data_IF_237686252506
#
_entry.id   IF_237686252506
#
_cell.length_a   1.000
_cell.length_b   1.000
_cell.length_c   1.000
_cell.angle_alpha   90.00
_cell.angle_beta   90.00
_cell.angle_gamma   90.00
#
_symmetry.space_group_name_H-M   'P 1'
#
loop_
_entity.id
_entity.type
_entity.pdbx_description
1 polymer ?
#
# COMPACT_ATOMS: atom_id res chain seq x y z
N UNK A 1 -7.90 -7.83 -1.66
CA UNK A 1 -9.06 -7.21 -0.83
C UNK A 1 -10.44 -7.44 -0.79
N UNK A 2 -11.00 -8.75 -1.76
CA UNK A 2 -11.94 -9.13 -2.11
C UNK A 2 -12.94 -9.70 -0.60
N UNK A 3 -12.76 -9.92 0.35
CA UNK A 3 -13.02 -10.24 1.96
C UNK A 3 -14.00 -9.34 2.26
N UNK A 4 -15.11 -9.87 2.88
CA UNK A 4 -16.16 -8.88 3.77
C UNK A 4 -15.66 -8.99 4.94
N UNK A 5 -15.56 -8.05 5.71
CA UNK A 5 -15.36 -7.46 7.06
C UNK A 5 -16.30 -6.33 7.47
N UNK A 6 -16.20 -6.87 9.13
CA UNK A 6 -17.76 -6.74 9.80
C UNK A 6 -18.70 -6.56 9.20
N UNK A 7 -18.95 -7.79 8.32
CA UNK A 7 -20.32 -7.56 7.65
C UNK A 7 -20.46 -6.85 6.64
N UNK A 8 -20.66 -5.66 6.65
CA UNK A 8 -20.94 -4.87 5.36
C UNK A 8 -19.69 -4.33 4.41
N UNK A 9 -18.44 -3.88 5.35
CA UNK A 9 -17.22 -3.61 4.86
C UNK A 9 -16.33 -4.49 4.73
N UNK A 10 -15.48 -3.95 3.28
CA UNK A 10 -14.39 -4.66 2.75
C UNK A 10 -13.22 -4.51 3.43
N UNK A 11 -12.20 -5.27 3.57
CA UNK A 11 -10.55 -5.01 3.52
C UNK A 11 -9.93 -3.32 2.21
N UNK A 12 -10.65 -3.85 1.56
CA UNK A 12 -10.41 -2.37 0.42
C UNK A 12 -11.13 -1.04 1.29
N UNK A 13 -12.26 -1.02 2.16
CA UNK A 13 -12.60 -0.03 2.19
C UNK A 13 -11.65 1.02 2.97
N UNK A 14 -10.54 0.08 3.70
CA UNK A 14 -10.00 1.25 4.64
C UNK A 14 -8.77 1.99 3.75
N UNK A 15 -8.11 1.18 3.16
CA UNK A 15 -7.22 2.88 1.88
C UNK A 15 -8.23 3.73 1.31
N UNK A 16 -9.01 3.22 0.71
CA UNK A 16 -10.31 4.04 0.45
C UNK A 16 -10.47 5.40 0.90
N UNK A 17 -10.99 4.84 2.30
CA UNK A 17 -11.32 6.07 3.26
C UNK A 17 -10.44 6.26 3.78
N UNK A 18 -9.14 6.02 3.88
CA UNK A 18 -7.89 6.90 4.13
C UNK A 18 -7.59 8.00 3.34
N UNK A 19 -7.83 7.39 1.63
CA UNK A 19 -7.49 8.42 1.09
C UNK A 19 -8.43 9.26 0.73
N UNK A 20 -9.97 9.18 1.10
CA UNK A 20 -11.08 10.49 0.99
C UNK A 20 -11.05 11.37 1.63
N UNK A 21 -10.60 10.33 3.43
CA UNK A 21 -10.85 11.69 4.31
C UNK A 21 -9.35 11.93 4.23
N UNK A 22 -8.68 12.24 3.53
CA UNK A 22 -6.92 12.63 3.62
C UNK A 22 -7.48 13.95 2.47
N UNK A 23 -8.16 13.85 1.65
CA UNK A 23 -8.39 14.78 1.00
C UNK A 23 -7.91 14.14 -0.47
N UNK A 24 -7.57 13.17 -0.95
CA UNK A 24 -7.29 12.53 -2.18
C UNK A 24 -8.56 12.01 -2.78
N UNK A 25 -8.55 12.43 -3.65
CA UNK A 25 -9.95 12.70 -4.76
C UNK A 25 -9.73 11.71 -6.20
N UNK A 26 -8.50 11.34 -6.32
CA UNK A 26 -8.67 10.86 -7.57
C UNK A 26 -7.32 9.83 -7.29
N UNK A 27 -8.01 8.50 -7.43
CA UNK A 27 -7.59 6.93 -6.95
C UNK A 27 -7.75 6.36 -8.22
N UNK A 28 -6.89 5.19 -7.50
CA UNK A 28 -6.84 4.29 -8.55
C UNK A 28 -6.93 2.81 -7.98
N UNK A 29 -7.33 2.06 -8.66
CA UNK A 29 -7.42 0.47 -7.78
C UNK A 29 -7.08 -0.60 -8.62
N UNK A 30 -5.68 -1.18 -8.26
CA UNK A 30 -5.51 -2.23 -8.99
C UNK A 30 -6.27 -3.80 -8.81
N UNK A 31 -6.76 -3.92 -9.22
CA UNK A 31 -7.85 -5.50 -9.34
C UNK A 31 -7.07 -6.46 -9.99
N UNK A 32 -6.49 -7.57 -9.31
CA UNK A 32 -5.60 -8.79 -10.21
C UNK A 32 -6.82 -9.79 -10.30
N UNK A 33 -7.99 -10.47 -9.36
CA UNK A 33 -8.91 -11.28 -9.31
C UNK A 33 -10.30 -11.34 -9.03
N UNK A 34 -10.96 -12.04 -9.41
CA UNK A 34 -12.44 -11.86 -9.26
C UNK A 34 -12.82 -10.14 -9.44
N UNK A 35 -12.96 -9.59 -10.16
CA UNK A 35 -12.94 -7.91 -10.51
C UNK A 35 -14.61 -7.64 -10.38
N UNK A 36 -15.40 -8.69 -10.70
CA UNK A 36 -16.20 -7.77 -10.91
C UNK A 36 -17.07 -7.65 -9.47
N UNK A 37 -17.52 -8.26 -8.41
CA UNK A 37 -17.94 -8.50 -7.14
C UNK A 37 -17.15 -6.72 -6.32
N UNK A 38 -15.91 -6.98 -6.66
CA UNK A 38 -15.17 -5.80 -6.16
C UNK A 38 -15.74 -4.18 -6.94
N UNK A 39 -15.54 -4.59 -8.06
CA UNK A 39 -16.06 -2.96 -8.71
C UNK A 39 -17.07 -3.10 -8.25
N UNK A 40 -18.10 -3.77 -8.23
CA UNK A 40 -19.43 -3.32 -8.06
C UNK A 40 -19.75 -2.88 -6.51
N UNK A 41 -19.06 -3.47 -5.64
CA UNK A 41 -18.54 -2.76 -4.18
C UNK A 41 -18.27 -1.68 -3.91
N UNK A 42 -17.06 -1.16 -4.91
CA UNK A 42 -16.50 -0.22 -4.92
C UNK A 42 -17.19 1.18 -5.61
N UNK A 43 -18.11 0.61 -6.83
CA UNK A 43 -19.14 1.27 -7.34
C UNK A 43 -18.28 3.08 -7.97
N UNK A 44 -18.85 3.93 -7.82
CA UNK A 44 -18.57 4.94 -8.16
C UNK A 44 -18.10 5.62 -7.11
N UNK A 45 -17.85 5.68 -5.74
CA UNK A 45 -16.65 5.82 -5.00
C UNK A 45 -17.68 6.67 -4.10
N UNK A 46 -19.02 7.10 -3.85
CA UNK A 46 -19.93 7.81 -3.62
C UNK A 46 -19.94 7.36 -1.99
N UNK A 47 -20.00 6.52 -1.24
CA UNK A 47 -20.25 5.56 -0.05
C UNK A 47 -18.71 6.02 0.36
N UNK A 48 -17.39 6.42 -0.19
CA UNK A 48 -16.05 6.79 0.73
C UNK A 48 -15.91 8.17 0.19
N UNK A 49 -17.42 9.17 -0.04
CA UNK A 49 -16.97 10.34 -0.08
C UNK A 49 -16.50 11.26 -0.73
N UNK A 50 -16.44 10.97 -2.14
CA UNK A 50 -15.23 11.47 -3.22
C UNK A 50 -16.09 12.19 -3.65
N UNK A 51 -15.11 13.65 -3.30
CA UNK A 51 -15.89 14.33 -4.54
C UNK A 51 -16.48 14.46 -5.95
N UNK A 52 -16.97 14.18 -6.88
CA UNK A 52 -17.72 13.68 -8.40
C UNK A 52 -16.97 14.80 -9.12
N UNK A 53 -16.77 16.21 -8.31
CA UNK A 53 -16.27 17.71 -9.72
C UNK A 53 -15.13 17.36 -9.09
N UNK A 54 -14.53 17.16 -8.30
CA UNK A 54 -12.85 17.50 -8.32
C UNK A 54 -12.30 16.07 -8.10
N UNK A 55 -12.76 14.89 -8.00
CA UNK A 55 -12.24 13.64 -7.94
C UNK A 55 -12.61 12.64 -8.84
N UNK A 56 -11.93 11.21 -8.70
CA UNK A 56 -12.05 10.39 -9.71
C UNK A 56 -11.74 8.93 -8.74
N UNK A 57 -12.49 7.94 -9.10
CA UNK A 57 -11.94 6.46 -8.68
C UNK A 57 -12.44 5.75 -9.60
N UNK A 58 -10.66 5.55 -10.22
CA UNK A 58 -10.85 4.36 -11.81
C UNK A 58 -10.19 2.72 -11.00
N UNK A 59 -11.29 2.21 -11.77
CA UNK A 59 -10.78 0.81 -11.15
C UNK A 59 -10.13 0.11 -12.51
N UNK A 60 -8.76 -0.56 -12.71
CA UNK A 60 -7.76 -0.97 -12.80
C UNK A 60 -7.78 -2.61 -13.06
N UNK A 61 -7.59 -2.98 -14.69
CA UNK A 61 -7.43 -4.51 -14.38
C UNK A 61 -6.21 -5.01 -15.14
N UNK A 62 -5.61 -6.02 -14.63
CA UNK A 62 -4.27 -6.51 -14.68
C UNK A 62 -5.20 -7.75 -15.78
N UNK A 63 -4.94 -7.66 -17.17
CA UNK A 63 -5.38 -8.14 -18.27
C UNK A 63 -4.69 -9.61 -18.64
N UNK A 64 -3.48 -9.66 -18.02
CA UNK A 64 -2.21 -10.40 -18.51
C UNK A 64 -3.02 -11.58 -17.67
N UNK A 65 -2.86 -12.76 -18.38
CA UNK A 65 -3.42 -14.08 -17.87
C UNK A 65 -2.76 -14.66 -16.91
N UNK A 66 -4.30 -14.87 -15.70
CA UNK A 66 -4.23 -14.95 -14.39
C UNK A 66 -3.87 -16.14 -13.82
N UNK A 67 -3.41 -17.41 -14.51
CA UNK A 67 -2.70 -19.07 -14.49
C UNK A 67 -1.10 -19.07 -14.32
N UNK A 68 -0.67 -17.68 -14.60
CA UNK A 68 0.56 -17.59 -13.81
C UNK A 68 0.98 -17.08 -12.63
N UNK A 69 0.74 -17.41 -11.66
CA UNK A 69 1.07 -16.25 -10.35
C UNK A 69 2.24 -16.13 -10.33
N UNK A 70 3.05 -16.69 -11.24
CA UNK A 70 4.49 -16.00 -10.92
C UNK A 70 5.07 -15.05 -11.64
N UNK A 71 4.07 -14.24 -12.62
CA UNK A 71 3.83 -13.00 -13.51
C UNK A 71 3.39 -11.79 -12.98
N UNK A 72 2.12 -12.07 -11.97
CA UNK A 72 1.45 -11.15 -11.12
C UNK A 72 2.02 -10.28 -9.91
N UNK A 73 2.94 -9.80 -10.47
CA UNK A 73 3.57 -8.48 -9.67
C UNK A 73 2.49 -7.23 -9.72
N UNK A 74 2.86 -6.31 -8.56
CA UNK A 74 2.12 -5.25 -8.72
C UNK A 74 2.79 -4.25 -10.06
N UNK A 75 4.02 -4.31 -10.24
CA UNK A 75 4.74 -3.65 -11.62
C UNK A 75 4.18 -3.81 -12.86
N UNK A 76 3.92 -5.45 -12.98
CA UNK A 76 2.78 -5.96 -14.05
C UNK A 76 1.78 -4.93 -14.78
N UNK A 77 0.49 -4.68 -12.87
CA UNK A 77 -0.34 -4.03 -13.17
C UNK A 77 0.06 -2.67 -13.60
N UNK A 78 1.16 -2.00 -12.62
CA UNK A 78 0.97 -0.75 -13.65
C UNK A 78 1.78 -0.63 -14.98
N UNK A 79 2.45 -1.46 -15.52
CA UNK A 79 3.08 -1.50 -16.57
C UNK A 79 1.85 -1.13 -17.96
N UNK A 80 1.01 -2.29 -17.36
CA UNK A 80 -0.38 -2.67 -17.98
C UNK A 80 -1.34 -1.27 -17.99
N UNK A 81 -1.41 -0.17 -17.29
CA UNK A 81 -1.95 1.07 -16.93
C UNK A 81 -1.19 2.40 -17.20
N UNK A 82 -0.24 2.35 -17.57
CA UNK A 82 0.75 3.37 -17.65
C UNK A 82 -0.15 5.08 -18.18
N UNK A 83 -0.81 4.60 -18.91
CA UNK A 83 -1.34 5.88 -20.12
C UNK A 83 -2.06 6.64 -18.52
N UNK A 84 -2.90 5.84 -18.06
CA UNK A 84 -3.70 6.45 -16.91
C UNK A 84 -2.90 7.47 -15.88
N UNK A 85 -1.59 7.43 -16.25
CA UNK A 85 -0.27 8.41 -15.07
C UNK A 85 -0.58 9.77 -15.73
N UNK A 86 -0.94 9.61 -16.88
CA UNK A 86 -1.14 11.07 -17.79
C UNK A 86 -2.26 11.45 -17.24
N UNK A 87 -3.41 11.43 -17.16
CA UNK A 87 -4.58 12.13 -16.68
C UNK A 87 -4.51 12.61 -14.90
N UNK A 88 -3.20 12.39 -14.26
CA UNK A 88 -2.63 12.54 -13.13
C UNK A 88 -2.01 13.83 -13.11
N UNK A 89 -2.23 15.15 -12.44
CA UNK A 89 -2.17 16.11 -12.42
C UNK A 89 -0.92 16.46 -11.19
N UNK A 90 -1.04 15.72 -10.03
CA UNK A 90 -0.19 15.57 -9.14
C UNK A 90 0.84 15.24 -9.49
N UNK A 91 2.03 15.79 -8.33
CA UNK A 91 3.62 15.73 -8.27
C UNK A 91 3.57 14.86 -7.75
N UNK A 92 2.76 14.21 -6.24
CA UNK A 92 3.35 13.08 -5.84
C UNK A 92 1.92 12.04 -5.89
N UNK A 93 2.37 10.73 -5.51
CA UNK A 93 1.35 9.74 -5.12
C UNK A 93 1.63 9.00 -3.94
N UNK A 94 0.64 8.48 -3.59
CA UNK A 94 0.52 7.63 -2.49
C UNK A 94 0.09 6.46 -2.73
N UNK A 95 0.79 5.45 -2.44
CA UNK A 95 0.81 4.01 -2.57
C UNK A 95 0.01 2.96 -1.60
N UNK A 96 -0.89 2.76 -1.34
CA UNK A 96 -1.31 1.60 -0.22
C UNK A 96 -2.16 0.26 -0.53
N UNK A 97 -1.69 -0.81 0.36
CA UNK A 97 -1.86 -2.15 -0.02
C UNK A 97 -3.51 -2.31 0.00
N UNK A 98 -4.13 -3.12 -0.03
CA UNK A 98 -5.26 -3.42 0.27
C UNK A 98 -5.69 -4.61 0.77
N UNK A 99 -4.78 -5.14 1.36
CA UNK A 99 -5.11 -6.03 2.65
C UNK A 99 -4.19 -6.05 3.91
N UNK A 100 -4.31 -4.89 4.32
CA UNK A 100 -4.02 -3.76 5.77
C UNK A 100 -4.83 -3.22 5.86
N UNK A 101 -5.23 -3.30 7.24
CA UNK A 101 -6.57 -2.46 7.98
C UNK A 101 -5.91 -1.34 8.92
N UNK A 102 -6.01 -0.57 9.03
CA UNK A 102 -5.08 0.78 9.82
C UNK A 102 -6.24 1.96 9.44
N UNK A 103 -6.44 3.18 10.11
CA UNK A 103 -6.73 4.20 9.84
C UNK A 103 -4.99 5.28 9.58
N UNK A 104 -5.20 6.35 9.15
CA UNK A 104 -3.92 6.98 8.68
C UNK A 104 -4.80 8.49 7.70
N UNK A 105 -3.62 9.44 8.39
CA UNK A 105 -3.86 10.95 7.85
C UNK A 105 -2.73 10.67 6.90
N UNK A 106 -3.04 10.96 5.27
CA UNK A 106 -2.03 10.87 4.45
C UNK A 106 -1.24 11.88 4.15
N UNK A 107 -2.45 12.96 4.64
CA UNK A 107 -1.95 14.41 4.23
C UNK A 107 -0.53 14.75 5.47
N UNK A 108 -0.80 14.73 6.48
CA UNK A 108 0.28 14.79 7.46
C UNK A 108 1.36 13.62 6.97
N UNK A 109 0.92 12.27 6.30
CA UNK A 109 2.19 11.74 5.77
C UNK A 109 3.09 12.60 4.33
N UNK A 110 2.39 13.05 3.61
CA UNK A 110 3.05 13.57 2.30
C UNK A 110 3.68 14.97 2.85
N UNK A 111 2.83 15.84 3.97
CA UNK A 111 3.45 17.09 4.64
C UNK A 111 4.57 16.72 5.42
N UNK A 112 4.87 15.95 5.98
CA UNK A 112 6.06 14.98 6.41
C UNK A 112 7.43 14.54 5.73
N UNK A 113 7.16 14.14 3.95
CA UNK A 113 7.65 13.45 3.16
C UNK A 113 8.28 14.87 2.78
N UNK A 114 7.24 15.78 2.05
CA UNK A 114 7.78 16.96 1.38
C UNK A 114 8.87 18.08 2.06
N UNK A 115 8.49 18.20 3.38
CA UNK A 115 9.13 18.83 4.33
C UNK A 115 10.83 18.18 4.47
N UNK A 116 10.70 17.09 4.72
CA UNK A 116 11.85 15.79 5.01
C UNK A 116 13.23 16.14 3.51
N UNK A 117 12.58 16.55 2.36
CA UNK A 117 13.66 16.66 0.90
C UNK A 117 13.66 15.14 0.81
N UNK A 118 13.01 14.23 1.19
CA UNK A 118 13.35 12.96 1.25
C UNK A 118 13.04 12.89 -0.60
N UNK A 119 13.67 11.13 -1.66
CA UNK A 119 13.06 10.88 -2.53
C UNK A 119 11.40 10.09 -2.51
N UNK A 120 12.35 8.76 -0.93
CA UNK A 120 10.63 8.05 -0.61
C UNK A 120 10.51 8.31 0.72
N UNK A 121 9.39 7.91 1.19
CA UNK A 121 9.05 7.53 2.95
C UNK A 121 7.86 6.50 2.51
N UNK A 122 8.39 5.95 3.57
CA UNK A 122 7.86 4.48 4.30
C UNK A 122 6.92 4.87 5.24
N UNK A 123 5.42 3.78 5.30
CA UNK A 123 5.16 4.00 6.61
C UNK A 123 5.45 2.48 7.13
N UNK A 124 5.69 2.79 8.34
CA UNK A 124 5.61 1.41 9.78
C UNK A 124 4.98 1.68 10.70
N UNK A 125 4.80 0.29 11.29
CA UNK A 125 4.50 0.28 12.06
C UNK A 125 5.30 -0.82 13.35
N UNK A 126 5.85 0.17 14.36
CA UNK A 126 6.38 -1.11 15.33
C UNK A 126 5.64 -1.89 16.17
N UNK A 127 5.93 -3.33 16.35
CA UNK A 127 5.64 -4.53 16.79
C UNK A 127 6.34 -5.12 17.79
N UNK A 128 5.89 -5.68 18.85
CA UNK A 128 6.66 -6.65 19.95
C UNK A 128 6.46 -8.28 19.94
N UNK A 129 5.83 -7.99 18.61
CA UNK A 129 5.34 -9.81 18.79
C UNK A 129 5.35 -10.56 17.47
N UNK A 130 6.33 -9.96 16.50
CA UNK A 130 6.69 -10.44 15.17
C UNK A 130 7.38 -12.15 15.38
N UNK A 131 7.83 -12.28 16.11
CA UNK A 131 8.16 -13.85 16.67
C UNK A 131 6.76 -14.95 15.51
N UNK A 132 5.71 -14.49 16.24
CA UNK A 132 4.50 -15.30 16.44
C UNK A 132 3.60 -15.13 15.11
N UNK A 133 3.49 -13.45 14.92
CA UNK A 133 2.60 -12.21 13.97
C UNK A 133 3.25 -11.67 13.08
N UNK A 134 2.65 -11.03 11.46
CA UNK A 134 2.91 -10.87 10.63
C UNK A 134 3.56 -11.53 9.44
N UNK A 135 3.72 -12.75 9.71
CA UNK A 135 4.60 -14.25 8.48
C UNK A 135 4.77 -13.43 7.65
N UNK A 136 5.73 -12.94 6.60
CA UNK A 136 6.12 -12.72 5.70
C UNK A 136 5.51 -11.74 5.38
N UNK A 137 5.53 -10.71 6.09
CA UNK A 137 5.80 -9.09 5.74
C UNK A 137 7.12 -8.69 6.04
N UNK A 138 7.10 -8.04 4.95
CA UNK A 138 8.66 -6.71 5.01
C UNK A 138 8.72 -6.22 6.45
N UNK A 139 9.88 -6.04 6.67
CA UNK A 139 10.49 -5.16 7.58
C UNK A 139 11.11 -3.91 7.27
N UNK A 140 11.39 -3.16 8.64
CA UNK A 140 12.34 -2.02 7.88
C UNK A 140 13.75 -1.71 8.70
N UNK A 141 14.99 -1.72 7.99
CA UNK A 141 15.61 -1.76 9.08
C UNK A 141 16.49 -0.05 8.98
N UNK A 142 16.09 0.32 10.47
CA UNK A 142 15.81 1.97 10.29
C UNK A 142 17.11 2.06 11.25
N UNK A 143 17.79 3.19 10.48
CA UNK A 143 18.49 3.91 11.39
C UNK A 143 18.33 5.22 12.70
N UNK A 144 19.23 5.85 13.14
CA UNK A 144 18.44 6.73 14.16
C UNK A 144 17.85 8.08 13.81
N UNK A 145 18.20 8.64 12.51
CA UNK A 145 17.75 9.75 11.82
C UNK A 145 16.72 9.02 10.84
N UNK A 146 15.87 8.05 11.04
CA UNK A 146 15.02 7.43 10.50
C UNK A 146 15.05 7.53 8.81
N UNK A 147 16.17 6.94 8.51
CA UNK A 147 16.51 6.64 6.99
C UNK A 147 16.45 5.32 7.00
N UNK A 148 15.83 4.64 5.98
CA UNK A 148 15.75 3.15 5.57
C UNK A 148 17.29 2.59 5.05
N UNK A 149 18.15 1.72 5.65
CA UNK A 149 19.12 1.05 5.07
C UNK A 149 18.51 -0.26 4.10
N UNK A 150 17.65 -0.80 4.95
CA UNK A 150 17.23 -1.82 3.80
C UNK A 150 15.87 -2.57 4.32
N UNK A 151 15.05 -3.32 3.21
CA UNK A 151 13.80 -4.10 3.46
C UNK A 151 14.32 -5.47 3.67
N UNK A 152 13.87 -6.61 4.44
CA UNK A 152 13.86 -7.70 4.78
C UNK A 152 13.09 -8.34 5.04
N UNK A 153 12.15 -9.55 5.05
CA UNK A 153 11.05 -10.54 5.23
C UNK A 153 10.91 -10.72 6.65
N UNK A 154 9.84 -10.72 7.45
CA UNK A 154 9.59 -10.87 8.98
C UNK A 154 9.80 -12.70 8.70
N UNK A 155 11.17 -13.62 8.83
CA UNK A 155 11.19 -14.76 9.00
C UNK A 155 11.04 -15.32 10.83
N UNK A 156 10.52 -14.69 11.77
CA UNK A 156 10.51 -15.15 13.50
C UNK A 156 11.51 -14.83 14.00
N UNK A 157 12.59 -14.50 13.69
CA UNK A 157 14.09 -14.60 14.43
C UNK A 157 13.86 -13.30 15.26
N UNK A 158 13.39 -12.23 15.09
CA UNK A 158 13.31 -11.42 16.55
C UNK A 158 11.42 -10.72 17.17
N UNK A 159 11.50 -10.62 18.05
CA UNK A 159 9.97 -10.31 18.64
C UNK A 159 9.56 -8.50 18.73
N UNK A 160 11.06 -7.93 18.12
CA UNK A 160 10.61 -6.42 18.02
C UNK A 160 11.27 -6.12 16.61
N UNK A 161 10.12 -5.63 16.03
CA UNK A 161 10.16 -5.28 14.39
C UNK A 161 9.50 -3.83 14.49
N UNK A 162 10.30 -2.93 13.14
CA UNK A 162 8.99 -1.86 12.27
C UNK A 162 8.71 -2.82 10.92
N UNK A 163 7.22 -3.39 10.93
CA UNK A 163 6.51 -3.76 9.81
C UNK A 163 6.15 -3.10 8.73
N UNK A 164 6.89 -2.98 7.63
CA UNK A 164 6.69 -1.97 6.08
C UNK A 164 5.16 -2.21 6.30
N UNK A 165 4.29 -1.09 6.12
CA UNK A 165 2.69 -1.06 5.74
C UNK A 165 2.36 -1.13 4.33
N UNK A 166 3.79 -1.54 3.75
CA UNK A 166 3.40 -1.40 2.03
C UNK A 166 2.51 -0.02 1.78
N UNK A 167 3.15 0.95 2.41
CA UNK A 167 2.42 2.61 1.55
C UNK A 167 3.56 3.12 1.84
N UNK A 168 3.48 3.90 0.74
CA UNK A 168 4.77 4.48 -0.07
C UNK A 168 4.14 6.24 -0.40
N UNK A 169 5.19 7.51 0.08
CA UNK A 169 4.72 8.26 -0.65
C UNK A 169 5.79 8.66 -1.60
N UNK A 170 6.17 8.97 -3.07
CA UNK A 170 7.55 9.80 -3.72
C UNK A 170 6.17 10.51 -4.72
N UNK A 171 7.23 11.41 -5.46
CA UNK A 171 6.93 11.76 -6.92
C UNK A 171 6.51 11.30 -7.64
N UNK A 172 5.54 11.60 -8.55
CA UNK A 172 4.69 10.46 -9.59
C UNK A 172 6.26 10.32 -10.40
N UNK A 173 6.81 11.14 -11.08
CA UNK A 173 8.39 11.09 -12.10
C UNK A 173 9.03 9.83 -11.17
N UNK A 174 9.43 10.19 -10.42
CA UNK A 174 10.34 9.07 -9.70
C UNK A 174 9.45 7.37 -9.33
N UNK A 175 8.02 7.33 -8.99
CA UNK A 175 7.49 6.40 -9.40
C UNK A 175 7.56 5.83 -10.59
N UNK A 176 7.16 6.69 -11.61
CA UNK A 176 6.66 5.90 -13.07
C UNK A 176 8.54 5.41 -13.35
N UNK A 177 9.67 6.02 -13.00
CA UNK A 177 10.94 5.66 -13.59
C UNK A 177 11.07 4.01 -12.60
N UNK A 178 10.68 4.16 -11.35
CA UNK A 178 11.45 2.69 -10.34
C UNK A 178 10.50 1.40 -11.32
N UNK A 179 9.23 2.00 -11.51
CA UNK A 179 8.47 1.27 -12.55
C UNK A 179 9.03 0.48 -13.57
N UNK A 180 9.48 0.98 -14.26
CA UNK A 180 9.85 0.95 -15.85
C UNK A 180 11.07 0.33 -15.35
N UNK A 181 11.91 0.78 -14.23
CA UNK A 181 13.43 -0.12 -14.11
C UNK A 181 13.39 -1.05 -13.55
N UNK A 182 12.15 -1.85 -12.67
CA UNK A 182 11.85 -3.01 -11.91
C UNK A 182 11.58 -3.72 -13.17
N UNK A 183 10.30 -3.26 -14.06
CA UNK A 183 10.28 -4.01 -15.30
C UNK A 183 11.01 -4.48 -16.24
N UNK A 184 12.37 -3.57 -16.51
CA UNK A 184 13.31 -3.85 -17.08
C UNK A 184 14.27 -5.30 -16.99
N UNK A 185 14.75 -4.85 -14.98
CA UNK A 185 15.73 -6.19 -14.21
C UNK A 185 14.78 -7.26 -14.51
N UNK A 186 13.33 -7.75 -14.07
CA UNK A 186 13.09 -8.85 -14.49
C UNK A 186 11.46 -8.61 -13.94
N UNK A 187 10.74 -9.70 -14.83
CA UNK A 187 9.06 -9.84 -14.43
C UNK A 187 8.75 -10.25 -13.19
N UNK A 188 9.66 -10.49 -12.37
CA UNK A 188 9.30 -10.85 -11.18
C UNK A 188 9.47 -9.64 -9.88
N UNK A 189 10.27 -8.64 -10.35
CA UNK A 189 10.21 -7.68 -9.38
C UNK A 189 8.65 -7.04 -8.86
N UNK A 190 8.80 -6.80 -7.32
CA UNK A 190 7.74 -5.57 -6.84
C UNK A 190 8.12 -4.35 -6.79
N UNK A 191 7.48 -3.54 -6.51
CA UNK A 191 7.59 -2.29 -6.41
C UNK A 191 8.36 -2.27 -4.80
N UNK A 192 8.31 -3.01 -3.31
CA UNK A 192 9.35 -3.45 -2.60
C UNK A 192 10.47 -3.58 -2.56
N UNK A 193 10.80 -4.52 -4.23
CA UNK A 193 12.26 -5.13 -4.21
C UNK A 193 13.29 -3.60 -5.32
N UNK A 194 12.57 -3.12 -6.03
CA UNK A 194 13.41 -1.93 -6.50
C UNK A 194 13.45 -0.71 -5.63
N UNK A 195 12.30 -0.83 -4.63
CA UNK A 195 12.40 0.45 -3.64
C UNK A 195 13.63 0.49 -2.28
N UNK A 196 13.89 -1.06 -1.99
CA UNK A 196 14.81 -2.11 -1.57
C UNK A 196 16.34 -2.15 -2.06
N UNK A 197 15.99 -2.09 -3.49
CA UNK A 197 17.75 -1.73 -4.05
C UNK A 197 18.02 -0.35 -3.79
N UNK A 198 17.18 0.58 -4.04
CA UNK A 198 17.26 1.98 -3.75
C UNK A 198 17.74 2.98 -3.37
N UNK A 199 17.39 1.36 -1.58
CA UNK A 199 17.78 2.64 -0.36
C UNK A 199 19.43 2.99 -0.45
N UNK A 200 20.37 2.56 -1.20
CA UNK A 200 21.67 2.82 -1.07
C UNK A 200 21.83 4.28 -1.72
N UNK A 201 21.31 4.50 -3.46
CA UNK A 201 21.37 5.31 -3.88
C UNK A 201 20.19 6.89 -3.72
N UNK A 202 19.08 6.54 -3.09
CA UNK A 202 18.11 7.31 -2.78
C UNK A 202 17.78 7.75 -1.01
N UNK A 203 17.43 8.69 -0.82
CA UNK A 203 17.13 9.09 0.69
C UNK A 203 15.84 8.48 0.77
N UNK A 204 15.63 7.19 1.21
CA UNK A 204 14.25 6.98 1.82
C UNK A 204 14.26 6.91 3.37
N UNK A 205 13.37 7.44 3.89
CA UNK A 205 12.96 7.54 5.39
C UNK A 205 11.63 6.71 5.81
N UNK A 206 11.66 6.52 6.73
CA UNK A 206 10.70 5.92 7.62
C UNK A 206 9.49 6.79 8.39
N UNK A 207 8.25 7.12 8.23
CA UNK A 207 6.81 7.18 8.98
C UNK A 207 6.58 6.63 9.95
N UNK A 208 6.79 6.57 11.46
CA UNK A 208 6.31 5.94 12.43
C UNK A 208 4.33 5.63 12.24
N UNK A 209 3.79 5.00 11.76
CA UNK A 209 2.38 4.79 11.71
C UNK A 209 1.76 4.77 13.97
N UNK A 210 1.10 5.43 14.00
CA UNK A 210 0.20 5.13 15.48
C UNK A 210 -1.16 4.86 15.83
N UNK A 211 -1.71 3.62 16.25
CA UNK A 211 -3.27 3.39 16.13
C UNK A 211 -3.27 1.61 15.93
N UNK A 212 -4.25 1.54 15.60
CA UNK A 212 -4.95 0.31 15.23
C UNK A 212 -3.80 -0.41 13.57
N UNK A 213 -3.46 -1.65 13.50
CA UNK A 213 -2.83 -1.99 12.45
C UNK A 213 -2.44 -3.55 12.40
N UNK A 214 -3.67 -3.81 11.85
CA UNK A 214 -3.48 -5.74 11.31
C UNK A 214 -3.67 -5.55 9.63
N UNK A 215 -2.83 -7.20 9.23
CA UNK A 215 -2.71 -7.13 7.98
C UNK A 215 -3.62 -8.66 8.00
N UNK A 216 -4.64 -8.47 7.03
CA UNK A 216 -5.15 -9.94 6.48
C UNK A 216 -4.35 -10.79 5.51
N UNK A 217 -3.25 -11.85 6.18
CA UNK A 217 -2.76 -12.87 5.01
C UNK A 217 -3.49 -14.19 4.90
N UNK A 218 -4.20 -14.50 6.00
CA UNK A 218 -4.62 -15.89 6.10
C UNK A 218 -6.34 -15.54 6.38
N UNK A 219 -7.38 -16.87 6.61
CA UNK A 219 -8.14 -17.02 7.48
C UNK A 219 -8.36 -16.86 8.83
N UNK A 220 -7.07 -17.15 9.46
CA UNK A 220 -7.35 -17.04 11.07
C UNK A 220 -6.99 -15.49 11.07
N UNK A 221 -6.10 -14.78 10.25
CA UNK A 221 -5.47 -13.11 10.84
C UNK A 221 -7.05 -12.46 10.43
N UNK A 222 -7.85 -12.90 9.18
CA UNK A 222 -8.94 -11.99 9.13
C UNK A 222 -9.93 -12.27 10.81
N UNK A 223 -9.80 -13.38 10.92
CA UNK A 223 -11.28 -13.80 12.04
C UNK A 223 -10.84 -12.99 13.09
N UNK A 224 -9.27 -13.04 13.96
CA UNK A 224 -8.88 -12.34 14.70
C UNK A 224 -8.86 -10.72 14.79
N UNK A 225 -8.62 -10.28 13.47
CA UNK A 225 -8.80 -8.56 13.38
C UNK A 225 -10.44 -8.20 13.22
N UNK A 226 -11.61 -9.12 12.79
CA UNK A 226 -12.72 -8.84 13.05
C UNK A 226 -13.30 -8.98 14.56
N UNK A 227 -12.83 -9.56 15.47
CA UNK A 227 -13.41 -9.46 16.32
C UNK A 227 -12.40 -8.50 17.45
N UNK A 228 -11.17 -7.86 16.81
CA UNK A 228 -10.52 -7.25 17.56
C UNK A 228 -11.06 -5.59 17.67
N UNK A 229 -11.72 -5.53 16.12
CA UNK A 229 -12.50 -4.00 15.68
C UNK A 229 -14.18 -3.76 16.44
N UNK A 230 -14.35 -5.37 16.82
CA UNK A 230 -15.89 -5.55 17.49
C UNK A 230 -15.63 -4.94 18.91
N UNK A 231 -14.60 -5.15 19.43
CA UNK A 231 -14.27 -4.75 20.72
C UNK A 231 -13.90 -3.45 20.97
N UNK A 232 -13.55 -2.64 20.14
CA UNK A 232 -13.04 -0.91 20.19
C UNK A 232 -14.46 -0.19 20.28
N UNK A 233 -15.52 -0.72 20.34
CA UNK A 233 -17.03 -0.03 20.56
C UNK A 233 -16.98 0.07 21.68
#
# INVERSE_FOLDING_TARGET
GAFSFLGRYRVIDFPISNMSNSGIDVMQVYVRRKPRSLVEHIGTGRHYNINSKRGKLATLFQESNIDNGIYNTDIAAYMENLDCFDEINSEYVVIAPSYMVYTADYSAFLKTHIDSGADITLMYHSVDNAKDHFPNCQTLNINKQKGVLSMEPNLGNAKNRNIFMDTYVMKKDLFLDLVQKAHKLSSMYTLADIVNESCKELDVRAYPHRGYFATISDFNSYYETNLDLTDLK
#
